data_IF_607793081041
#
_entry.id   IF_607793081041
#
_cell.length_a   1.000
_cell.length_b   1.000
_cell.length_c   1.000
_cell.angle_alpha   90.00
_cell.angle_beta   90.00
_cell.angle_gamma   90.00
#
_symmetry.space_group_name_H-M   'P 1'
#
loop_
_entity.id
_entity.type
_entity.pdbx_description
1 polymer ?
#
# COMPACT_ATOMS: atom_id res chain seq x y z
N UNK A 1 -49.44 -6.35 -3.89
CA UNK A 1 -48.27 -5.66 -5.08
C UNK A 1 -47.31 -4.36 -4.28
N UNK A 2 -47.29 -4.22 -3.12
CA UNK A 2 -46.10 -2.95 -2.62
C UNK A 2 -45.28 -4.08 -2.12
N UNK A 3 -45.64 -5.39 -1.10
CA UNK A 3 -45.10 -6.27 -0.55
C UNK A 3 -43.85 -6.89 -1.54
N UNK A 4 -43.82 -6.88 -2.92
CA UNK A 4 -42.77 -7.67 -3.97
C UNK A 4 -42.31 -6.51 -4.08
N UNK A 5 -42.68 -5.79 -4.39
CA UNK A 5 -41.99 -4.22 -4.53
C UNK A 5 -40.45 -3.45 -3.71
N UNK A 6 -40.64 -4.00 -2.82
CA UNK A 6 -40.02 -3.86 -1.46
C UNK A 6 -38.76 -5.24 -1.39
N UNK A 7 -39.18 -5.97 -1.12
CA UNK A 7 -38.84 -7.45 -1.76
C UNK A 7 -37.32 -7.34 -2.84
N UNK A 8 -38.41 -6.61 -3.86
CA UNK A 8 -37.12 -6.01 -4.97
C UNK A 8 -36.41 -5.18 -4.94
N UNK A 9 -36.34 -4.10 -4.19
CA UNK A 9 -35.53 -3.08 -3.92
C UNK A 9 -34.44 -3.49 -2.57
N UNK A 10 -34.57 -4.52 -1.57
CA UNK A 10 -33.61 -4.79 -0.92
C UNK A 10 -32.58 -6.00 -1.54
N UNK A 11 -32.72 -5.85 -3.22
CA UNK A 11 -31.72 -6.85 -3.85
C UNK A 11 -30.68 -6.47 -4.83
N UNK A 12 -31.03 -5.23 -5.02
CA UNK A 12 -30.29 -4.10 -5.69
C UNK A 12 -29.40 -3.71 -5.00
N UNK A 13 -28.16 -4.28 -5.90
CA UNK A 13 -26.64 -3.84 -5.61
C UNK A 13 -26.13 -3.10 -6.36
N UNK A 14 -26.01 -1.73 -5.77
CA UNK A 14 -25.34 -0.74 -6.51
C UNK A 14 -23.66 -0.92 -6.97
N UNK A 15 -23.40 -1.85 -8.20
CA UNK A 15 -21.70 -1.56 -8.53
C UNK A 15 -22.17 -0.59 -9.38
N UNK A 16 -20.57 0.33 -8.69
CA UNK A 16 -20.32 1.65 -9.45
C UNK A 16 -18.38 0.86 -9.92
N UNK A 17 -19.05 -0.72 -11.02
CA UNK A 17 -17.63 -0.58 -11.67
C UNK A 17 -17.23 -0.17 -13.35
N UNK A 18 -16.82 1.15 -13.62
CA UNK A 18 -16.58 1.86 -14.92
C UNK A 18 -16.54 0.60 -15.87
N UNK A 19 -15.34 -0.14 -15.56
CA UNK A 19 -15.12 -1.12 -16.46
C UNK A 19 -16.25 -1.95 -17.13
N UNK A 20 -17.34 -1.93 -16.25
CA UNK A 20 -18.28 -2.86 -16.89
C UNK A 20 -18.95 -1.95 -18.24
N UNK A 21 -18.83 -1.03 -18.90
CA UNK A 21 -19.19 -0.49 -19.51
C UNK A 21 -18.38 -0.72 -21.18
N UNK A 22 -16.84 -1.31 -20.87
CA UNK A 22 -16.43 -2.18 -21.62
C UNK A 22 -16.19 -3.67 -21.88
N UNK A 23 -16.26 -3.97 -23.27
CA UNK A 23 -16.32 -5.81 -23.04
C UNK A 23 -14.52 -6.07 -22.82
N UNK A 24 -15.33 -6.93 -22.45
CA UNK A 24 -13.59 -8.03 -21.96
C UNK A 24 -12.63 -8.13 -22.90
N UNK A 25 -12.94 -7.75 -24.24
CA UNK A 25 -12.04 -8.48 -25.11
C UNK A 25 -11.20 -7.03 -25.95
N UNK A 26 -11.86 -5.77 -25.67
CA UNK A 26 -11.61 -4.07 -25.83
C UNK A 26 -9.98 -4.19 -25.96
N UNK A 27 -9.46 -3.11 -26.52
CA UNK A 27 -7.83 -2.77 -26.58
C UNK A 27 -8.03 -2.11 -25.03
N UNK A 28 -8.68 -1.32 -24.84
CA UNK A 28 -8.93 -0.69 -23.34
C UNK A 28 -8.72 -1.66 -22.35
N UNK A 29 -9.37 -2.63 -22.35
CA UNK A 29 -9.33 -3.65 -21.31
C UNK A 29 -7.69 -4.44 -20.94
N UNK A 30 -7.52 -5.02 -22.19
CA UNK A 30 -6.32 -5.17 -22.56
C UNK A 30 -5.03 -4.00 -22.25
N UNK A 31 -5.34 -3.18 -22.43
CA UNK A 31 -4.38 -2.50 -21.60
C UNK A 31 -4.16 -1.72 -20.22
N UNK A 32 -5.94 -1.81 -19.84
CA UNK A 32 -5.53 -2.18 -18.36
C UNK A 32 -5.33 -3.39 -17.44
N UNK A 33 -5.73 -4.65 -18.38
CA UNK A 33 -4.53 -5.80 -17.57
C UNK A 33 -3.29 -5.40 -17.64
N UNK A 34 -2.64 -5.31 -18.58
CA UNK A 34 -1.07 -4.98 -18.50
C UNK A 34 -0.77 -4.43 -17.88
N UNK A 35 -1.14 -2.94 -17.64
CA UNK A 35 -0.57 -1.97 -16.68
C UNK A 35 -0.99 -2.86 -15.38
N UNK A 36 -1.89 -2.99 -14.61
CA UNK A 36 -2.35 -4.17 -14.23
C UNK A 36 -1.65 -5.18 -13.26
N UNK A 37 -1.08 -5.70 -14.65
CA UNK A 37 0.51 -6.65 -14.11
C UNK A 37 1.77 -6.23 -13.74
N UNK A 38 1.98 -4.99 -14.84
CA UNK A 38 3.34 -3.99 -14.19
C UNK A 38 3.18 -3.79 -13.00
N UNK A 39 2.28 -2.80 -13.22
CA UNK A 39 2.26 -2.01 -11.63
C UNK A 39 1.99 -2.54 -10.29
N UNK A 40 0.77 -3.93 -10.43
CA UNK A 40 0.85 -4.60 -9.22
C UNK A 40 -0.72 -3.98 -9.00
N UNK A 41 -1.19 -3.12 -9.76
CA UNK A 41 -2.66 -2.66 -9.53
C UNK A 41 -2.55 -1.42 -10.31
N UNK A 42 -3.94 -0.86 -10.37
CA UNK A 42 -4.39 0.37 -11.30
C UNK A 42 -4.40 1.68 -10.36
N UNK A 43 -5.18 1.47 -9.24
CA UNK A 43 -5.53 2.34 -8.17
C UNK A 43 -4.65 2.60 -6.79
N UNK A 44 -4.43 3.54 -6.30
CA UNK A 44 -3.35 3.73 -5.28
C UNK A 44 -4.47 3.91 -3.76
N UNK A 45 -3.91 2.82 -2.75
CA UNK A 45 -4.31 3.16 -1.35
C UNK A 45 -2.87 3.83 -0.92
N UNK A 46 -3.12 5.03 0.09
CA UNK A 46 -1.90 5.32 0.44
C UNK A 46 -2.21 5.84 1.79
N UNK A 47 -1.71 4.84 2.91
CA UNK A 47 -1.94 5.27 4.10
C UNK A 47 -0.80 6.11 4.89
N UNK A 48 -1.36 6.88 5.22
CA UNK A 48 -0.30 8.90 6.28
C UNK A 48 0.10 7.90 7.03
N UNK A 49 1.30 7.82 7.55
CA UNK A 49 1.86 7.68 9.20
C UNK A 49 2.50 8.83 9.64
N UNK A 50 1.65 9.34 10.63
CA UNK A 50 2.33 10.98 11.30
C UNK A 50 2.29 10.92 12.60
N UNK A 51 3.82 10.95 12.78
CA UNK A 51 4.49 10.60 14.33
C UNK A 51 4.48 11.75 14.72
N UNK A 52 3.85 13.00 14.39
CA UNK A 52 4.19 14.55 15.18
C UNK A 52 5.29 14.74 15.62
N UNK A 53 6.59 14.17 15.50
CA UNK A 53 8.01 14.38 15.96
C UNK A 53 8.95 14.57 14.87
N UNK A 54 9.96 15.59 15.00
CA UNK A 54 10.81 15.56 13.82
C UNK A 54 11.59 13.89 13.99
N UNK A 55 11.53 13.47 13.32
CA UNK A 55 12.75 12.63 12.38
C UNK A 55 11.78 11.39 13.40
N UNK A 56 10.86 11.08 13.74
CA UNK A 56 9.69 10.21 14.11
C UNK A 56 9.55 8.93 13.21
N UNK A 57 9.93 8.84 11.99
CA UNK A 57 9.64 7.77 11.27
C UNK A 57 10.64 6.91 11.06
N UNK A 58 12.10 7.67 11.66
CA UNK A 58 13.49 6.92 11.98
C UNK A 58 12.96 6.17 13.08
N UNK A 59 12.52 5.58 13.25
CA UNK A 59 12.11 4.57 14.62
C UNK A 59 11.78 3.28 14.35
N UNK A 60 12.60 2.25 14.84
CA UNK A 60 13.04 1.17 14.53
C UNK A 60 11.83 -0.23 14.69
N UNK A 61 11.36 0.68 16.02
CA UNK A 61 9.25 -0.41 16.31
C UNK A 61 8.61 -0.01 15.51
N UNK A 62 8.09 1.34 14.43
CA UNK A 62 7.65 1.82 13.76
C UNK A 62 7.52 1.48 12.47
N UNK A 63 9.17 1.19 12.04
CA UNK A 63 9.35 0.25 10.51
C UNK A 63 8.69 -0.53 10.47
N UNK A 64 8.97 -2.32 12.07
CA UNK A 64 8.46 -2.67 12.02
C UNK A 64 6.91 -2.74 12.13
N UNK A 65 6.20 -1.98 12.76
CA UNK A 65 4.71 -1.41 12.87
C UNK A 65 4.21 -1.87 11.18
N UNK A 66 5.42 -0.83 10.20
CA UNK A 66 4.56 -0.40 8.69
C UNK A 66 4.53 -1.66 7.77
N UNK A 67 6.11 -2.79 7.98
CA UNK A 67 6.14 -4.05 7.66
C UNK A 67 4.86 -5.08 8.27
N UNK A 68 4.70 -5.12 9.45
CA UNK A 68 3.36 -6.05 9.43
C UNK A 68 2.16 -5.38 8.88
N UNK A 69 1.79 -4.20 9.11
CA UNK A 69 0.82 -3.54 8.07
C UNK A 69 1.02 -4.07 6.36
N UNK A 70 2.08 -3.68 6.02
CA UNK A 70 2.70 -4.25 4.50
C UNK A 70 1.94 -5.48 4.39
N UNK A 71 2.49 -6.62 5.46
CA UNK A 71 2.19 -7.83 4.94
C UNK A 71 0.91 -8.13 5.20
N UNK A 72 -0.19 -7.73 5.99
CA UNK A 72 -1.24 -7.66 6.20
C UNK A 72 -2.27 -7.15 4.87
N UNK A 73 -1.69 -5.81 4.58
CA UNK A 73 -2.50 -5.15 3.32
C UNK A 73 -2.37 -6.56 1.86
N UNK A 74 -1.08 -7.14 1.76
CA UNK A 74 -0.85 -8.01 1.00
C UNK A 74 -1.47 -9.52 0.90
N UNK A 75 -1.75 -9.75 2.01
CA UNK A 75 -2.65 -11.25 2.52
C UNK A 75 -4.10 -10.88 2.53
N UNK A 76 -4.76 -10.30 2.39
CA UNK A 76 -6.13 -9.31 1.92
C UNK A 76 -6.58 -10.43 1.07
N UNK A 77 -7.51 -11.00 0.82
CA UNK A 77 -8.30 -11.29 -0.28
C UNK A 77 -9.51 -11.20 -0.55
N UNK A 78 -10.06 -10.71 -1.80
CA UNK A 78 -11.40 -10.64 -2.02
C UNK A 78 -11.85 -12.13 -2.84
N UNK A 79 -13.46 -12.24 -2.75
CA UNK A 79 -14.18 -13.71 -3.17
C UNK A 79 -13.14 -14.29 -4.27
N UNK A 80 -13.33 -15.02 -4.22
CA UNK A 80 -12.34 -16.40 -4.93
C UNK A 80 -11.22 -16.33 -4.63
N UNK A 81 -10.52 -16.02 -3.88
CA UNK A 81 -9.25 -15.88 -3.35
C UNK A 81 -8.40 -14.68 -3.57
N UNK A 82 -8.73 -14.18 -4.61
CA UNK A 82 -8.13 -13.16 -5.84
C UNK A 82 -7.16 -11.85 -4.39
N UNK A 83 -6.17 -11.40 -4.60
CA UNK A 83 -5.83 -10.16 -3.79
C UNK A 83 -6.29 -8.75 -3.90
N UNK A 84 -6.51 -8.06 -2.92
CA UNK A 84 -6.79 -6.75 -3.23
C UNK A 84 -5.66 -5.83 -3.41
N UNK A 85 -4.74 -6.23 -3.30
CA UNK A 85 -3.03 -5.00 -3.11
C UNK A 85 -2.28 -6.07 -3.93
N UNK A 86 -1.94 -5.62 -4.93
CA UNK A 86 -0.93 -6.27 -6.13
C UNK A 86 0.69 -6.07 -6.05
N UNK A 87 0.50 -4.88 -4.99
CA UNK A 87 1.86 -4.27 -4.88
C UNK A 87 2.01 -3.16 -3.68
N UNK A 88 2.92 -3.09 -2.72
CA UNK A 88 3.22 -1.84 -1.67
C UNK A 88 4.41 -1.55 -1.77
N UNK A 89 4.40 -0.43 -1.11
CA UNK A 89 5.81 0.36 -1.20
C UNK A 89 5.81 1.50 -0.24
N UNK A 90 7.13 1.44 0.65
CA UNK A 90 6.94 2.21 1.48
C UNK A 90 8.37 2.85 2.19
N UNK A 91 8.42 2.97 3.35
CA UNK A 91 9.45 3.72 4.08
C UNK A 91 10.45 2.76 4.51
N UNK A 92 9.72 1.31 4.84
CA UNK A 92 10.36 0.00 4.90
C UNK A 92 11.05 -0.19 3.61
N UNK A 93 10.71 -0.48 2.50
CA UNK A 93 11.42 -1.08 1.24
C UNK A 93 12.64 0.16 1.17
N UNK A 94 12.58 1.08 1.28
CA UNK A 94 13.74 2.32 1.11
C UNK A 94 14.98 1.41 2.04
N UNK A 95 14.64 1.91 3.07
CA UNK A 95 15.81 1.41 4.26
C UNK A 95 15.60 -0.14 4.18
N UNK A 96 15.58 -0.91 4.20
CA UNK A 96 15.64 -2.07 3.47
C UNK A 96 17.01 -1.95 2.31
N UNK A 97 16.34 -1.46 0.95
CA UNK A 97 17.29 -0.75 -0.12
C UNK A 97 18.47 -0.61 0.34
N UNK A 98 18.63 0.71 1.36
CA UNK A 98 19.63 1.01 2.12
C UNK A 98 20.60 -0.08 2.51
N UNK A 99 20.18 -0.99 3.25
CA UNK A 99 20.77 -1.99 4.59
C UNK A 99 21.49 -2.27 3.41
N UNK A 100 20.74 -2.60 1.92
CA UNK A 100 21.65 -4.04 1.04
C UNK A 100 22.79 -2.88 0.47
N UNK A 101 22.86 -1.87 -0.01
CA UNK A 101 23.55 -1.01 -1.02
C UNK A 101 24.99 -1.09 -0.04
N UNK A 102 24.88 -0.97 1.92
CA UNK A 102 25.75 -1.01 2.52
C UNK A 102 26.21 -1.88 2.90
N UNK A 103 25.42 -3.05 2.83
CA UNK A 103 26.89 -4.03 3.43
C UNK A 103 26.67 -4.96 2.08
N UNK A 104 26.43 -4.65 0.89
CA UNK A 104 27.18 -4.78 -0.47
C UNK A 104 26.09 -6.24 -0.79
N UNK A 105 24.94 -6.21 -0.48
CA UNK A 105 23.55 -7.53 -0.57
C UNK A 105 22.95 -7.65 -1.72
N UNK A 106 22.27 -8.24 -2.05
CA UNK A 106 21.40 -8.38 -3.35
C UNK A 106 19.83 -8.00 -2.68
N UNK A 107 19.45 -7.04 -3.47
CA UNK A 107 18.16 -6.20 -3.11
C UNK A 107 17.10 -7.20 -2.47
N UNK A 108 17.21 -8.45 -2.46
CA UNK A 108 16.02 -9.37 -2.16
C UNK A 108 15.99 -9.73 -0.70
N UNK A 109 16.82 -9.59 0.11
CA UNK A 109 17.04 -10.30 1.60
C UNK A 109 17.52 -9.77 2.32
N UNK A 110 17.72 -7.96 2.77
CA UNK A 110 18.24 -7.16 3.30
C UNK A 110 16.82 -6.82 4.45
N UNK A 111 17.26 -7.15 6.02
CA UNK A 111 16.62 -7.18 6.78
C UNK A 111 16.49 -5.19 7.26
N UNK A 112 15.86 -4.72 8.23
CA UNK A 112 15.85 -3.31 8.21
C UNK A 112 16.92 -3.65 9.58
N UNK A 113 18.01 -2.18 9.86
CA UNK A 113 18.96 -1.63 10.65
C UNK A 113 18.23 -2.32 12.05
N UNK A 114 19.37 -3.40 12.41
CA UNK A 114 19.07 -3.99 14.20
C UNK A 114 18.43 -3.07 15.03
N UNK A 115 18.82 -1.36 15.50
CA UNK A 115 18.32 -0.64 16.15
C UNK A 115 17.95 0.94 15.90
N UNK A 116 18.02 1.77 16.49
CA UNK A 116 17.41 3.06 16.00
C UNK A 116 18.44 3.67 15.84
N UNK A 117 19.78 3.67 16.59
CA UNK A 117 20.51 4.07 16.32
C UNK A 117 21.50 3.90 15.16
N UNK A 118 21.54 2.82 14.65
CA UNK A 118 21.97 2.20 12.92
C UNK A 118 21.53 2.61 12.00
N UNK A 119 19.98 2.95 12.45
CA UNK A 119 18.81 2.98 11.50
C UNK A 119 19.17 5.01 10.97
N UNK A 120 19.31 5.70 12.40
CA UNK A 120 19.48 7.11 11.81
C UNK A 120 20.68 7.36 11.14
N UNK A 121 21.90 6.54 11.61
CA UNK A 121 22.82 6.70 10.96
C UNK A 121 23.29 6.57 9.47
N UNK A 122 22.53 5.37 8.89
CA UNK A 122 21.85 5.40 8.14
C UNK A 122 21.54 6.78 6.76
N UNK A 123 19.82 6.53 7.77
CA UNK A 123 19.13 7.85 7.14
C UNK A 123 20.21 9.26 6.91
N UNK A 124 21.11 9.31 7.94
CA UNK A 124 21.74 10.52 7.59
C UNK A 124 23.16 10.64 6.18
N UNK A 125 23.15 9.50 6.13
CA UNK A 125 24.30 9.38 5.14
C UNK A 125 23.86 9.30 3.73
N UNK A 126 22.06 8.79 3.70
CA UNK A 126 21.44 8.17 2.43
C UNK A 126 20.71 9.95 1.93
N UNK A 127 20.52 10.83 3.14
CA UNK A 127 19.96 12.30 2.97
C UNK A 127 21.07 13.32 2.37
N UNK A 128 22.33 12.98 2.69
CA UNK A 128 23.47 13.23 2.20
C UNK A 128 23.39 12.74 0.66
N UNK A 129 23.37 12.01 0.11
CA UNK A 129 23.81 11.84 -1.21
C UNK A 129 22.48 11.84 -1.92
N UNK A 130 21.31 11.12 -1.34
CA UNK A 130 19.92 11.11 -2.17
C UNK A 130 18.87 11.61 -1.79
N UNK A 131 18.54 13.07 -1.03
CA UNK A 131 17.56 13.63 -0.30
C UNK A 131 15.89 13.36 -0.96
N UNK A 132 16.09 13.50 -2.40
CA UNK A 132 14.92 13.04 -3.06
C UNK A 132 14.24 11.74 -2.88
N UNK A 133 15.51 10.63 -2.57
CA UNK A 133 14.76 9.48 -2.51
C UNK A 133 13.72 9.42 -1.76
N UNK A 134 14.37 10.02 -0.64
CA UNK A 134 13.58 9.60 0.88
C UNK A 134 12.15 10.00 0.91
N UNK A 135 12.32 11.39 0.26
CA UNK A 135 10.84 12.56 -0.03
C UNK A 135 9.84 11.62 -0.39
N UNK A 136 10.53 11.03 -1.87
CA UNK A 136 9.49 10.08 -2.12
C UNK A 136 8.38 9.38 -1.31
N UNK A 137 9.15 8.87 -0.11
CA UNK A 137 7.97 8.34 1.06
C UNK A 137 8.16 9.03 2.27
N UNK A 138 8.59 10.20 2.50
CA UNK A 138 8.89 11.23 3.55
C UNK A 138 8.25 12.74 3.31
N UNK A 139 8.19 13.64 4.38
CA UNK A 139 8.03 15.00 4.39
C UNK A 139 9.54 15.36 4.60
N UNK A 140 9.89 16.22 4.38
CA UNK A 140 11.41 16.90 5.08
C UNK A 140 11.95 16.29 6.03
N UNK A 141 11.10 16.70 7.31
CA UNK A 141 11.68 16.79 8.64
C UNK A 141 11.71 15.47 9.11
N UNK A 142 11.33 14.01 8.09
CA UNK A 142 10.95 12.84 8.74
C UNK A 142 10.08 12.44 9.64
N UNK A 143 8.69 13.26 10.24
CA UNK A 143 7.45 13.22 10.91
C UNK A 143 6.62 12.58 10.72
N UNK A 144 6.58 12.75 9.05
CA UNK A 144 5.39 11.68 8.56
C UNK A 144 6.04 10.74 7.06
N UNK A 145 5.20 10.02 7.31
CA UNK A 145 5.57 8.49 5.94
C UNK A 145 4.64 8.07 5.44
N UNK A 146 4.38 7.73 4.63
CA UNK A 146 3.54 6.81 3.61
C UNK A 146 3.64 5.35 2.93
N UNK A 147 2.64 4.68 2.94
CA UNK A 147 2.82 3.61 2.62
C UNK A 147 2.08 3.79 1.71
N UNK A 148 2.15 3.00 0.14
CA UNK A 148 0.86 3.11 -0.98
C UNK A 148 1.37 1.58 -1.51
N UNK A 149 -0.29 1.32 -1.05
CA UNK A 149 -0.34 -0.13 -1.83
C UNK A 149 -1.55 -0.07 -3.44
N UNK A 150 -0.74 -0.92 -4.15
CA UNK A 150 -1.54 -0.68 -5.92
C UNK A 150 -2.50 -1.73 -5.64
N UNK A 151 -3.88 -1.08 -5.78
CA UNK A 151 -4.66 -2.29 -5.41
C UNK A 151 -5.52 -2.54 -7.29
N UNK A 152 -5.65 -3.94 -7.83
CA UNK A 152 -6.22 -4.31 -8.50
C UNK A 152 -7.73 -3.33 -8.86
N UNK A 153 -8.27 -2.86 -9.91
CA UNK A 153 -9.51 -2.89 -10.51
C UNK A 153 -10.81 -3.33 -9.50
N UNK A 154 -11.42 -3.07 -9.13
CA UNK A 154 -12.60 -3.56 -9.20
C UNK A 154 -14.04 -2.95 -8.75
N UNK A 155 -15.04 -3.16 -8.37
CA UNK A 155 -16.36 -2.59 -7.90
C UNK A 155 -15.65 -1.91 -5.99
N UNK A 156 -16.11 -0.56 -6.56
CA UNK A 156 -16.33 -0.04 -4.95
C UNK A 156 -16.99 -0.38 -4.15
N UNK A 157 -17.93 -1.13 -4.23
CA UNK A 157 -18.42 -1.68 -2.85
C UNK A 157 -17.21 -2.13 -1.82
N UNK A 158 -16.73 -3.47 -2.57
CA UNK A 158 -15.33 -3.79 -2.12
C UNK A 158 -14.54 -3.36 -1.51
N UNK A 159 -13.89 -2.18 -2.25
CA UNK A 159 -13.21 -1.45 -1.47
C UNK A 159 -13.50 -0.78 -0.18
N UNK A 160 -14.75 -0.38 -0.15
CA UNK A 160 -15.35 0.16 1.18
C UNK A 160 -14.94 -0.81 2.11
N UNK A 161 -15.61 -2.10 2.21
CA UNK A 161 -15.19 -3.42 2.85
C UNK A 161 -14.26 -3.58 3.34
N UNK A 162 -12.87 -3.64 2.37
CA UNK A 162 -11.27 -3.75 2.77
C UNK A 162 -10.90 -2.79 3.49
N UNK A 163 -11.12 -1.37 2.95
CA UNK A 163 -10.65 -0.11 3.64
C UNK A 163 -11.00 -0.07 5.16
N UNK A 164 -12.55 -0.58 5.37
CA UNK A 164 -12.72 -0.68 7.18
C UNK A 164 -11.94 -1.88 7.78
N UNK A 165 -12.05 -2.64 7.08
CA UNK A 165 -10.94 -4.05 7.89
C UNK A 165 -9.42 -3.29 7.61
N UNK A 166 -8.58 -2.66 7.03
CA UNK A 166 -7.59 -1.85 6.95
C UNK A 166 -7.78 -1.17 7.98
N UNK A 167 -8.63 0.10 8.81
CA UNK A 167 -9.02 0.74 9.29
C UNK A 167 -8.96 0.22 10.62
N UNK A 168 -9.91 -0.97 10.56
CA UNK A 168 -9.72 -1.94 12.32
C UNK A 168 -8.27 -2.39 12.09
N UNK A 169 -7.72 -2.99 11.84
CA UNK A 169 -6.28 -3.19 11.87
C UNK A 169 -5.48 -2.00 12.29
N UNK A 170 -5.50 -1.01 11.76
CA UNK A 170 -4.29 -0.31 12.63
C UNK A 170 -4.81 0.40 14.20
N UNK A 171 -6.40 0.52 14.20
CA UNK A 171 -6.65 0.50 15.56
C UNK A 171 -6.48 -0.63 16.59
N UNK A 172 -6.07 -1.14 16.48
CA UNK A 172 -5.48 -2.66 17.34
C UNK A 172 -4.07 -2.43 17.83
#
# INVERSE_FOLDING_TARGET
STLVMGLSISRLHFSHNELHFFTEDSDFMRQVRLIEAQTGGFRALEVMIDTQQERGIIDHDLLQTIEQLDTYLRSETYAQGQAYVGRTRSIVDLTKEMSCIINGQSFSSCPLPEDNRALAEQFDHFNGITPETIRNYTNADLSTGRLTAMMYWRDAASDVDFIDRVREYIAT
#
